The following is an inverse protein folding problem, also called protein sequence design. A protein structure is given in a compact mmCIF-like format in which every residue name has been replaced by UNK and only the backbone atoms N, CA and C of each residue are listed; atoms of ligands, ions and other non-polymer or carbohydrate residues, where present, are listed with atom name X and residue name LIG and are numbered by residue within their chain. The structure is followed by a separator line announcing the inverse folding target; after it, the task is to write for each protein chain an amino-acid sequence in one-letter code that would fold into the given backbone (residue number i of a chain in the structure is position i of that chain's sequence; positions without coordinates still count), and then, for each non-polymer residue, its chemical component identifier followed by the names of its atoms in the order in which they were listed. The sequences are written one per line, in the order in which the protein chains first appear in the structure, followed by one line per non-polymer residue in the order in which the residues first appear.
data_IF_004087750245
#
_entry.id   IF_004087750245
#
_cell.length_a   1.000
_cell.length_b   1.000
_cell.length_c   1.000
_cell.angle_alpha   90.00
_cell.angle_beta   90.00
_cell.angle_gamma   90.00
#
_symmetry.space_group_name_H-M   'P 1'
#
loop_
_entity.id
_entity.type
_entity.pdbx_description
1 polymer ?
#
# COMPACT_ATOMS: atom_id res chain seq x y z
N UNK A 1 -18.08 -21.80 -44.00
CA UNK A 1 -17.09 -21.55 -44.24
C UNK A 1 -16.76 -20.45 -43.37
N UNK A 2 -17.77 -19.55 -43.11
CA UNK A 2 -17.34 -18.79 -42.09
C UNK A 2 -17.88 -18.80 -40.35
N UNK A 3 -18.52 -19.62 -40.30
CA UNK A 3 -18.37 -20.42 -39.14
C UNK A 3 -16.78 -20.63 -38.48
N UNK A 4 -16.02 -21.07 -39.46
CA UNK A 4 -14.84 -21.34 -39.03
C UNK A 4 -13.82 -20.12 -38.87
N UNK A 5 -14.17 -19.74 -40.05
CA UNK A 5 -13.02 -18.16 -39.78
C UNK A 5 -13.54 -17.58 -38.09
N UNK A 6 -15.15 -17.24 -37.89
CA UNK A 6 -15.30 -16.79 -36.53
C UNK A 6 -14.87 -17.47 -35.63
N UNK A 7 -14.97 -18.95 -35.87
CA UNK A 7 -14.15 -19.40 -34.32
C UNK A 7 -12.59 -19.55 -34.21
N UNK A 8 -11.84 -19.22 -35.58
CA UNK A 8 -10.42 -19.01 -35.39
C UNK A 8 -10.67 -17.57 -35.16
N UNK A 9 -11.02 -16.52 -35.49
CA UNK A 9 -10.82 -15.46 -34.68
C UNK A 9 -11.09 -15.20 -33.35
N UNK A 10 -12.02 -15.92 -33.00
CA UNK A 10 -12.39 -16.11 -31.50
C UNK A 10 -11.31 -16.88 -30.31
N UNK A 11 -10.70 -17.85 -31.20
CA UNK A 11 -9.54 -18.53 -30.60
C UNK A 11 -8.28 -17.79 -30.77
N UNK A 12 -7.87 -16.75 -31.67
CA UNK A 12 -6.81 -16.05 -31.30
C UNK A 12 -6.95 -15.19 -30.69
N UNK A 13 -8.38 -14.34 -30.18
CA UNK A 13 -8.54 -13.27 -29.33
C UNK A 13 -8.35 -14.28 -28.18
N UNK A 14 -8.81 -14.76 -27.99
CA UNK A 14 -8.91 -15.42 -26.15
C UNK A 14 -7.52 -16.01 -25.98
N UNK A 15 -7.00 -16.53 -27.13
CA UNK A 15 -5.18 -16.73 -26.68
C UNK A 15 -3.97 -15.45 -26.46
N UNK A 16 -4.83 -14.72 -27.02
CA UNK A 16 -3.78 -12.83 -27.09
C UNK A 16 -4.04 -12.17 -26.18
N UNK A 17 -5.33 -12.26 -26.58
CA UNK A 17 -5.84 -11.02 -24.88
C UNK A 17 -5.97 -11.31 -23.83
N UNK A 18 -6.36 -12.40 -23.31
CA UNK A 18 -6.52 -13.16 -21.98
C UNK A 18 -5.47 -12.65 -21.23
N UNK A 19 -4.52 -12.82 -21.99
CA UNK A 19 -2.65 -12.83 -20.75
C UNK A 19 -2.61 -11.43 -20.59
N UNK A 20 -2.59 -10.80 -21.66
CA UNK A 20 -2.00 -9.55 -21.51
C UNK A 20 -3.18 -8.44 -20.81
N UNK A 21 -4.67 -8.90 -20.49
CA UNK A 21 -5.83 -7.83 -19.63
C UNK A 21 -5.14 -8.55 -17.97
N UNK A 22 -5.01 -9.58 -18.07
CA UNK A 22 -4.74 -10.04 -16.59
C UNK A 22 -3.44 -8.92 -16.14
N UNK A 23 -2.59 -8.86 -17.12
CA UNK A 23 -0.98 -8.29 -16.69
C UNK A 23 -1.43 -6.98 -16.21
N UNK A 24 -2.21 -6.72 -16.75
CA UNK A 24 -2.71 -4.92 -16.39
C UNK A 24 -3.49 -5.02 -15.42
N UNK A 25 -4.60 -5.83 -14.97
CA UNK A 25 -5.36 -5.90 -13.92
C UNK A 25 -4.28 -5.72 -12.73
N UNK A 26 -3.36 -6.86 -12.50
CA UNK A 26 -2.49 -6.88 -11.50
C UNK A 26 -1.73 -5.57 -11.80
N UNK A 27 -1.41 -4.85 -12.52
CA UNK A 27 -0.38 -4.03 -12.19
C UNK A 27 -1.16 -2.69 -11.15
N UNK A 28 -2.66 -2.23 -12.20
CA UNK A 28 -3.67 -1.30 -11.66
C UNK A 28 -4.03 -1.94 -10.25
N UNK A 29 -4.50 -3.20 -9.59
CA UNK A 29 -4.42 -3.76 -8.17
C UNK A 29 -3.28 -2.92 -7.24
N UNK A 30 -1.96 -2.88 -7.29
CA UNK A 30 -0.65 -2.64 -6.62
C UNK A 30 -0.94 -1.41 -6.84
N UNK A 31 -1.04 -0.35 -8.43
CA UNK A 31 -1.39 0.91 -8.20
C UNK A 31 -2.25 1.38 -7.07
N UNK A 32 -3.11 0.47 -7.11
CA UNK A 32 -4.47 1.45 -6.27
C UNK A 32 -4.33 1.06 -4.92
N UNK A 33 -3.92 0.20 -4.25
CA UNK A 33 -2.88 -0.10 -3.12
C UNK A 33 -2.30 0.65 -2.95
N UNK A 34 -1.35 1.16 -3.31
CA UNK A 34 -0.06 1.73 -3.60
C UNK A 34 -0.60 3.42 -3.08
N UNK A 35 -1.82 4.21 -3.62
CA UNK A 35 -2.12 4.93 -3.93
C UNK A 35 -3.24 5.15 -2.55
N UNK A 36 -4.05 4.26 -2.43
CA UNK A 36 -4.57 4.30 -1.00
C UNK A 36 -4.14 4.14 0.02
N UNK A 37 -2.93 3.22 0.41
CA UNK A 37 -1.85 3.45 1.89
C UNK A 37 -1.08 5.06 1.87
N UNK A 38 -0.72 5.62 0.56
CA UNK A 38 -0.13 6.88 0.49
C UNK A 38 -1.31 7.66 1.02
N UNK A 39 -2.38 7.48 0.95
CA UNK A 39 -3.44 8.75 1.06
C UNK A 39 -3.44 8.77 2.29
N UNK A 40 -3.41 7.31 3.22
CA UNK A 40 -3.92 7.25 4.88
C UNK A 40 -2.66 7.76 5.02
N UNK A 41 -1.31 7.86 4.83
CA UNK A 41 -0.25 8.09 5.49
C UNK A 41 -0.79 9.68 5.75
N UNK A 42 -0.66 10.24 4.49
CA UNK A 42 -0.64 11.57 4.21
C UNK A 42 -1.66 12.06 5.33
N UNK A 43 -3.18 11.25 5.22
CA UNK A 43 -4.45 12.23 6.18
C UNK A 43 -4.05 11.76 7.61
N UNK A 44 -3.18 10.30 8.03
CA UNK A 44 -2.50 10.36 9.65
C UNK A 44 -2.08 11.62 10.21
N UNK A 45 -0.71 11.68 8.83
CA UNK A 45 -0.08 13.13 9.00
C UNK A 45 -0.79 14.34 9.61
N UNK A 46 -1.42 14.40 8.03
CA UNK A 46 -2.43 15.88 8.51
C UNK A 46 -3.83 16.32 9.20
N UNK A 47 -4.45 14.85 9.82
CA UNK A 47 -5.29 15.35 11.12
C UNK A 47 -4.23 14.95 12.45
N UNK A 48 -2.76 14.47 12.64
CA UNK A 48 -1.70 14.85 14.18
C UNK A 48 -1.59 16.63 13.41
N UNK A 49 -1.30 17.05 12.81
CA UNK A 49 -0.66 18.38 12.52
C UNK A 49 -1.71 19.63 13.00
N UNK A 50 -2.87 18.79 12.28
CA UNK A 50 -4.33 19.88 12.42
C UNK A 50 -5.18 19.91 13.59
N UNK A 51 -5.30 18.78 14.49
CA UNK A 51 -5.91 18.08 15.51
C UNK A 51 -4.57 18.54 17.00
N UNK A 52 -3.53 18.59 16.69
CA UNK A 52 -2.69 18.76 17.99
C UNK A 52 -2.32 17.02 18.51
N UNK A 53 -2.85 16.18 18.16
CA UNK A 53 -2.82 15.20 18.89
C UNK A 53 -1.91 14.18 17.91
N UNK A 54 -1.53 13.09 18.63
CA UNK A 54 -0.62 12.01 17.81
C UNK A 54 -2.19 11.35 16.91
N UNK A 55 -1.60 11.07 15.74
CA UNK A 55 -2.57 9.61 14.80
C UNK A 55 -1.67 8.28 14.46
N UNK A 56 -2.18 7.64 14.53
CA UNK A 56 -1.77 6.46 14.54
C UNK A 56 -2.71 5.49 13.47
N UNK A 57 -1.25 4.90 12.35
CA UNK A 57 -1.56 4.01 11.05
C UNK A 57 -1.16 3.00 11.46
N UNK A 58 -1.72 1.51 11.46
CA UNK A 58 -1.22 0.35 11.48
C UNK A 58 -2.47 -0.59 10.51
N UNK A 59 -2.26 -1.65 10.77
CA UNK A 59 -2.82 -2.60 10.16
C UNK A 59 -3.58 -3.72 11.29
N UNK A 60 -4.92 -3.93 11.31
CA UNK A 60 -5.74 -4.35 12.22
C UNK A 60 -6.67 -5.59 11.99
N UNK A 61 -6.90 -6.64 13.10
CA UNK A 61 -7.98 -7.49 12.72
C UNK A 61 -9.32 -6.83 13.06
N UNK A 62 -9.39 -6.36 14.38
CA UNK A 62 -10.85 -6.07 14.80
C UNK A 62 -11.07 -4.13 15.07
N UNK A 63 -10.27 -3.52 14.69
CA UNK A 63 -10.08 -1.88 14.31
C UNK A 63 -10.10 -1.37 15.87
N UNK A 64 -9.52 -1.89 16.47
CA UNK A 64 -8.94 -1.96 18.36
C UNK A 64 -7.44 -1.99 18.15
N UNK A 65 -7.09 -2.87 17.82
CA UNK A 65 -5.82 -3.16 18.06
C UNK A 65 -4.73 -3.70 16.74
N UNK A 66 -3.45 -2.09 17.29
CA UNK A 66 -2.32 -2.39 16.12
C UNK A 66 -2.15 -3.97 15.93
N UNK A 67 -1.91 -4.62 14.49
CA UNK A 67 -1.10 -5.57 14.60
C UNK A 67 0.25 -5.50 13.33
N UNK A 68 1.22 -6.35 13.15
CA UNK A 68 1.99 -6.17 12.66
C UNK A 68 1.97 -7.33 10.84
N UNK A 69 0.50 -7.28 10.79
CA UNK A 69 0.08 -8.23 9.55
C UNK A 69 -0.22 -6.95 8.43
N UNK A 70 0.31 -6.72 7.32
CA UNK A 70 0.18 -5.78 6.67
C UNK A 70 -1.11 -6.22 5.63
N UNK A 71 -1.44 -7.24 5.79
CA UNK A 71 -2.05 -7.95 4.52
C UNK A 71 -3.61 -7.98 5.44
N UNK A 72 -3.96 -7.11 6.27
CA UNK A 72 -5.16 -7.16 7.15
C UNK A 72 -5.43 -5.72 6.67
N UNK A 73 -7.00 -5.34 7.12
CA UNK A 73 -7.22 -3.64 7.25
C UNK A 73 -6.73 -2.94 7.78
N UNK A 74 -6.29 -1.60 7.21
CA UNK A 74 -5.69 -0.60 7.93
C UNK A 74 -6.32 0.16 8.58
N UNK A 75 -6.40 0.74 9.84
CA UNK A 75 -6.70 1.96 10.12
C UNK A 75 -5.91 2.95 10.87
N UNK A 76 -6.68 4.04 10.64
CA UNK A 76 -6.08 5.52 11.23
C UNK A 76 -7.17 5.77 12.59
N UNK A 77 -6.57 6.35 13.55
CA UNK A 77 -7.43 6.74 14.84
C UNK A 77 -6.47 8.00 15.91
N UNK A 78 -6.89 8.79 16.81
CA UNK A 78 -6.28 9.44 17.20
C UNK A 78 -5.76 8.77 18.42
N UNK A 79 -4.57 9.16 18.63
CA UNK A 79 -3.61 7.79 20.04
C UNK A 79 -2.90 8.86 20.79
N UNK A 80 -3.98 9.46 21.60
CA UNK A 80 -3.62 10.33 22.31
C UNK A 80 -3.11 9.96 23.31
N UNK A 81 -2.83 8.60 24.39
CA UNK A 81 -2.13 8.16 25.48
C UNK A 81 -0.49 7.66 24.16
N UNK A 82 -0.47 7.43 23.16
CA UNK A 82 -0.17 6.86 23.02
C UNK A 82 0.40 4.98 22.92
N UNK A 83 -0.56 4.68 23.01
CA UNK A 83 -0.38 3.00 23.41
C UNK A 83 -0.44 2.36 22.28
N UNK A 84 -0.63 2.88 21.08
CA UNK A 84 -0.93 1.95 19.79
C UNK A 84 -2.20 1.00 20.10
N UNK A 85 -3.33 1.35 20.85
CA UNK A 85 -4.56 0.80 20.73
C UNK A 85 -5.86 1.59 20.62
N UNK A 86 -6.63 1.68 20.22
CA UNK A 86 -7.92 2.67 20.27
C UNK A 86 -8.84 2.08 21.21
N UNK A 87 -8.81 2.79 21.64
CA UNK A 87 -9.73 3.23 23.08
C UNK A 87 -10.69 4.16 22.24
N UNK A 88 -12.14 3.80 23.53
CA UNK A 88 -13.36 3.88 23.20
C UNK A 88 -13.45 6.24 22.90
N UNK A 89 -12.71 6.47 24.01
CA UNK A 89 -12.58 7.86 24.10
C UNK A 89 -11.65 8.25 22.34
N UNK A 90 -10.94 7.22 21.87
CA UNK A 90 -10.21 7.59 20.68
C UNK A 90 -10.98 7.54 19.34
N UNK A 91 -11.72 8.53 18.35
CA UNK A 91 -11.86 8.10 17.38
C UNK A 91 -11.36 7.33 16.08
N UNK A 92 -11.63 6.41 15.31
CA UNK A 92 -11.63 5.86 14.24
C UNK A 92 -11.95 7.15 13.37
N UNK A 93 -10.17 7.33 12.80
CA UNK A 93 -10.64 8.39 11.81
C UNK A 93 -10.89 8.28 10.17
N UNK A 94 -10.43 6.79 9.74
CA UNK A 94 -10.15 6.33 8.17
C UNK A 94 -9.85 4.60 8.45
N UNK A 95 -10.04 3.82 8.08
CA UNK A 95 -10.17 2.50 7.69
C UNK A 95 -10.32 2.13 6.08
N UNK A 96 -9.35 1.08 5.67
CA UNK A 96 -9.45 0.32 4.51
C UNK A 96 -10.20 -1.24 4.63
N UNK A 97 -10.79 -1.60 3.61
CA UNK A 97 -10.50 -2.92 3.50
C UNK A 97 -9.49 -3.97 3.34
N UNK A 98 -9.34 -5.05 4.20
CA UNK A 98 -8.20 -6.19 3.76
C UNK A 98 -7.70 -5.82 2.36
N UNK A 99 -6.08 -6.25 2.65
CA UNK A 99 -5.40 -5.97 1.04
C UNK A 99 -6.05 -7.22 -0.19
N UNK A 100 -6.12 -7.10 -1.34
CA UNK A 100 -6.40 -8.13 -2.14
C UNK A 100 -5.56 -9.50 -1.74
N UNK A 101 -5.94 -10.55 -2.04
CA UNK A 101 -5.39 -11.75 -1.74
C UNK A 101 -4.07 -11.83 -3.21
N UNK A 102 -4.30 -11.67 -3.66
CA UNK A 102 -2.91 -11.34 -4.94
C UNK A 102 -2.21 -10.23 -5.05
N UNK A 103 -2.20 -9.54 -3.79
CA UNK A 103 -1.42 -8.31 -3.14
C UNK A 103 -0.75 -8.67 -2.11
N UNK A 104 0.65 -8.65 -1.81
CA UNK A 104 1.51 -9.04 -1.07
C UNK A 104 2.09 -7.65 -0.39
N UNK A 105 1.91 -7.22 0.82
CA UNK A 105 2.45 -5.83 1.61
C UNK A 105 2.97 -6.46 2.88
N UNK A 106 4.61 -5.64 2.75
CA UNK A 106 5.77 -5.93 3.35
C UNK A 106 5.30 -4.46 4.04
N UNK A 107 5.91 -4.15 5.70
CA UNK A 107 5.78 -3.12 6.43
C UNK A 107 6.65 -3.52 7.42
N UNK A 108 7.06 -2.19 8.23
CA UNK A 108 7.49 -2.82 9.54
C UNK A 108 6.78 -3.09 10.55
N UNK A 109 7.37 -3.39 11.64
CA UNK A 109 6.89 -4.32 12.93
C UNK A 109 6.28 -3.69 13.80
N UNK A 110 6.20 -2.15 13.62
CA UNK A 110 5.59 -1.10 14.38
C UNK A 110 4.30 -0.61 13.56
N UNK A 111 3.74 0.13 14.04
CA UNK A 111 2.92 1.29 13.75
C UNK A 111 3.53 2.63 13.00
N UNK A 112 2.68 3.12 12.04
CA UNK A 112 3.12 4.97 12.05
C UNK A 112 2.59 5.70 12.44
N UNK A 113 3.09 6.40 13.86
CA UNK A 113 2.56 7.30 14.72
C UNK A 113 3.51 8.44 13.89
N UNK A 114 2.42 9.78 13.33
CA UNK A 114 2.15 11.10 12.82
C UNK A 114 2.27 11.94 14.31
N UNK A 115 3.37 12.74 15.30
CA UNK A 115 3.00 13.88 16.22
C UNK A 115 2.77 14.96 15.23
N UNK A 116 2.20 15.98 16.52
CA UNK A 116 1.70 17.16 16.35
C UNK A 116 2.20 18.10 15.39
N UNK A 117 3.76 17.81 15.40
CA UNK A 117 4.36 18.90 14.64
C UNK A 117 4.55 18.16 12.87
N UNK A 118 3.98 16.74 13.02
CA UNK A 118 3.84 16.09 11.37
C UNK A 118 5.04 15.09 11.19
N UNK A 119 6.01 14.99 12.42
CA UNK A 119 7.44 13.82 12.36
C UNK A 119 6.67 12.58 12.28
N UNK A 120 7.25 11.95 12.16
CA UNK A 120 7.14 10.26 12.39
C UNK A 120 7.73 9.65 13.33
N UNK A 121 7.51 8.78 14.26
CA UNK A 121 8.17 7.71 15.24
C UNK A 121 9.17 6.82 14.63
N UNK A 122 9.03 6.48 12.95
CA UNK A 122 9.99 5.73 12.60
C UNK A 122 10.58 6.19 10.95
N UNK A 123 11.47 5.41 10.83
CA UNK A 123 12.06 5.88 9.09
C UNK A 123 11.75 4.14 8.87
N UNK A 124 10.17 4.10 8.21
CA UNK A 124 10.21 2.85 7.57
C UNK A 124 9.37 2.74 5.94
N UNK A 125 9.66 1.61 5.36
CA UNK A 125 8.88 1.58 4.07
C UNK A 125 7.62 0.29 4.03
N UNK A 126 7.05 0.51 3.18
CA UNK A 126 5.68 -0.32 2.56
C UNK A 126 5.76 -0.72 1.35
N UNK A 127 6.25 -2.06 1.40
CA UNK A 127 6.28 -2.07 -0.07
C UNK A 127 5.54 -3.14 -0.38
N UNK A 128 4.73 -3.04 -1.46
CA UNK A 128 3.70 -3.90 -2.34
C UNK A 128 3.92 -4.99 -3.48
N UNK A 129 3.70 -5.87 -3.09
CA UNK A 129 3.84 -6.59 -4.32
C UNK A 129 2.62 -7.79 -5.06
N UNK A 130 3.27 -8.02 -5.88
CA UNK A 130 2.13 -9.11 -6.51
C UNK A 130 2.58 -10.83 -6.05
N UNK A 131 1.61 -11.51 -5.56
CA UNK A 131 2.05 -12.56 -4.48
C UNK A 131 3.12 -13.68 -5.82
N UNK A 132 2.83 -13.66 -6.79
CA UNK A 132 3.89 -14.33 -7.71
C UNK A 132 5.28 -13.59 -7.64
N UNK A 133 5.45 -13.03 -6.94
CA UNK A 133 7.28 -12.34 -7.03
C UNK A 133 7.41 -11.59 -7.88
N UNK A 134 6.44 -10.86 -8.97
CA UNK A 134 7.16 -10.04 -10.07
C UNK A 134 7.63 -8.32 -9.85
N UNK A 135 8.64 -8.44 -9.04
CA UNK A 135 9.65 -7.41 -9.02
C UNK A 135 9.21 -6.20 -9.84
N UNK A 136 9.10 -6.50 -11.20
CA UNK A 136 8.43 -5.39 -12.13
C UNK A 136 7.20 -4.93 -12.10
N UNK A 137 6.33 -5.57 -10.88
CA UNK A 137 5.36 -4.53 -10.58
C UNK A 137 5.41 -4.18 -8.84
N UNK A 138 6.46 -4.49 -8.16
CA UNK A 138 6.82 -3.90 -7.22
C UNK A 138 6.54 -2.36 -7.18
N UNK A 139 5.90 -1.86 -6.03
CA UNK A 139 5.57 -0.22 -5.54
C UNK A 139 6.45 -0.40 -3.70
N UNK A 140 7.06 0.94 -3.79
CA UNK A 140 7.23 0.78 -2.42
C UNK A 140 6.86 2.57 -1.84
N UNK A 141 6.25 2.75 -0.54
CA UNK A 141 5.98 4.33 -0.07
C UNK A 141 7.25 4.26 1.35
N UNK A 142 8.05 5.17 1.37
CA UNK A 142 8.84 5.44 2.18
C UNK A 142 8.64 6.42 2.71
N UNK A 143 8.54 6.04 4.07
CA UNK A 143 8.11 7.33 4.59
C UNK A 143 9.68 7.68 6.32
N UNK A 144 9.96 8.93 5.64
CA UNK A 144 11.21 9.40 6.66
C UNK A 144 10.80 10.24 7.90
N UNK A 145 11.40 10.50 8.97
CA UNK A 145 11.17 10.81 10.42
C UNK A 145 10.30 12.30 10.47
N UNK A 146 11.36 13.17 8.93
CA UNK A 146 10.01 14.52 8.93
C UNK A 146 8.77 13.92 8.77
N UNK A 147 7.81 12.67 8.84
CA UNK A 147 6.85 12.57 8.21
C UNK A 147 6.90 12.80 6.47
N UNK A 148 7.33 12.86 5.49
CA UNK A 148 7.67 12.95 4.31
C UNK A 148 7.53 11.34 3.81
N UNK A 149 6.49 10.97 2.78
CA UNK A 149 6.06 9.73 2.42
C UNK A 149 6.04 9.97 0.99
N UNK A 150 7.25 9.40 0.35
CA UNK A 150 7.93 9.20 -0.95
C UNK A 150 7.46 7.62 -1.15
N UNK A 151 7.07 7.90 -2.87
CA UNK A 151 6.47 6.72 -4.08
C UNK A 151 7.65 6.22 -4.44
N UNK A 152 8.00 5.51 -4.26
CA UNK A 152 8.86 4.24 -5.45
C UNK A 152 9.33 4.97 -7.24
N UNK A 153 9.66 5.34 -7.70
CA UNK A 153 10.10 5.23 -9.13
C UNK A 153 10.80 4.38 -9.74
N UNK A 154 10.27 4.57 -11.16
CA UNK A 154 11.38 4.60 -12.22
C UNK A 154 12.31 5.30 -12.75
N UNK A 155 13.45 5.45 -12.22
CA UNK A 155 14.15 6.58 -12.42
C UNK A 155 14.90 5.82 -14.07
N UNK A 156 15.03 5.04 -14.46
CA UNK A 156 16.37 4.44 -15.40
C UNK A 156 15.23 3.79 -16.70
N UNK A 157 13.69 4.03 -16.49
CA UNK A 157 12.88 3.83 -17.40
C UNK A 157 13.30 2.11 -17.62
N UNK A 158 13.71 1.41 -17.36
CA UNK A 158 13.33 -0.36 -17.35
C UNK A 158 12.33 -0.77 -17.07
N UNK A 159 11.43 0.02 -16.51
CA UNK A 159 10.00 -0.80 -16.10
C UNK A 159 10.18 -1.68 -14.93
N UNK A 160 10.98 -1.51 -13.84
CA UNK A 160 10.69 -1.98 -13.11
C UNK A 160 11.60 -0.35 -11.74
N UNK A 161 10.93 -0.33 -10.47
CA UNK A 161 10.78 0.95 -9.42
C UNK A 161 11.77 0.53 -8.72
N UNK A 162 12.36 1.65 -8.55
CA UNK A 162 13.68 1.64 -7.27
C UNK A 162 13.06 1.74 -6.13
N UNK A 163 13.90 1.71 -5.31
CA UNK A 163 14.07 2.28 -3.92
C UNK A 163 14.63 3.87 -4.08
N UNK A 164 15.13 4.51 -2.43
CA UNK A 164 15.24 5.46 -2.21
C UNK A 164 17.20 5.68 -2.77
N UNK A 165 17.39 4.66 -2.95
CA UNK A 165 19.13 4.25 -2.81
C UNK A 165 19.51 3.61 -4.29
N UNK A 166 18.38 4.00 -5.54
CA UNK A 166 18.12 3.91 -6.70
C UNK A 166 18.32 1.88 -7.10
N UNK A 167 17.98 1.27 -6.15
CA UNK A 167 18.31 -0.31 -6.46
C UNK A 167 16.57 -0.78 -6.52
N UNK A 168 16.48 -1.65 -7.24
CA UNK A 168 15.32 -2.63 -7.58
C UNK A 168 14.83 -2.95 -5.77
N UNK A 169 12.92 -2.80 -5.88
CA UNK A 169 12.13 -2.86 -4.74
C UNK A 169 12.08 -4.71 -5.17
N UNK A 170 13.01 -4.82 -4.26
CA UNK A 170 12.71 -6.85 -3.62
C UNK A 170 11.26 -6.47 -3.19
N UNK A 171 10.51 -7.67 -3.28
CA UNK A 171 9.74 -8.69 -2.74
C UNK A 171 10.18 -9.52 -1.63
N UNK A 172 9.37 -9.56 -0.96
CA UNK A 172 9.29 -10.87 0.63
C UNK A 172 8.80 -12.32 0.16
#
# INVERSE_FOLDING_TARGET
MELMIALAIGAILITVVAPNVNHVVQQNQIVAQTNQSSSLLQFARANAVNEQFATTLCPTADFQTCTNNWQQALMVFSDENNDNVRNDNEPLLASTERASATTLISGPAQPFRFNPDGSSNITASLVMCHQNGDETKARGLYIALNGRVKTSQDSNNDGVYEDLDGNAIECP
#
